data_IF_190377147579
#
_entry.id   IF_190377147579
#
_cell.length_a   1.000
_cell.length_b   1.000
_cell.length_c   1.000
_cell.angle_alpha   90.00
_cell.angle_beta   90.00
_cell.angle_gamma   90.00
#
_symmetry.space_group_name_H-M   'P 1'
#
loop_
_entity.id
_entity.type
_entity.pdbx_description
1 polymer ?
#
# COMPACT_ATOMS: atom_id res chain seq x y z
N UNK A 1 -6.04 -34.06 3.68
CA UNK A 1 -5.95 -33.34 5.02
C UNK A 1 -6.56 -32.41 5.58
N UNK A 2 -7.95 -32.70 6.23
CA UNK A 2 -8.50 -32.61 7.07
C UNK A 2 -8.80 -31.33 7.21
N UNK A 3 -9.83 -30.26 6.16
CA UNK A 3 -10.10 -29.20 6.03
C UNK A 3 -10.73 -28.88 7.29
N UNK A 4 -10.47 -27.83 7.75
CA UNK A 4 -11.54 -27.45 9.48
C UNK A 4 -13.14 -27.04 8.39
N UNK A 5 -13.73 -27.55 8.72
CA UNK A 5 -14.82 -27.92 8.00
C UNK A 5 -15.71 -26.61 9.04
N UNK A 6 -16.99 -26.08 8.93
CA UNK A 6 -18.04 -25.44 9.42
C UNK A 6 -18.82 -26.14 10.56
N UNK A 7 -18.57 -27.52 10.20
CA UNK A 7 -19.05 -28.42 11.30
C UNK A 7 -17.91 -28.44 12.37
N UNK A 8 -16.82 -28.44 12.71
CA UNK A 8 -15.59 -28.82 13.28
C UNK A 8 -15.65 -27.34 13.92
N UNK A 9 -15.95 -25.99 13.25
CA UNK A 9 -16.07 -24.72 13.68
C UNK A 9 -16.66 -24.87 14.86
N UNK A 10 -18.44 -25.33 14.34
CA UNK A 10 -19.42 -25.05 15.54
C UNK A 10 -19.52 -25.93 16.73
N UNK A 11 -18.64 -27.18 16.49
CA UNK A 11 -18.75 -28.10 17.52
C UNK A 11 -17.30 -27.15 18.51
N UNK A 12 -16.55 -26.38 18.22
CA UNK A 12 -15.38 -25.78 19.08
C UNK A 12 -15.87 -24.72 19.77
N UNK A 13 -17.43 -24.08 18.65
CA UNK A 13 -17.71 -23.00 19.35
C UNK A 13 -18.63 -23.59 20.67
N UNK A 14 -19.69 -24.50 20.41
CA UNK A 14 -20.16 -24.88 21.69
C UNK A 14 -19.55 -25.56 22.58
N UNK A 15 -18.42 -25.82 22.61
CA UNK A 15 -17.59 -26.50 23.69
C UNK A 15 -17.12 -25.09 24.10
N UNK A 16 -16.99 -23.70 24.22
CA UNK A 16 -16.54 -22.57 24.47
C UNK A 16 -17.38 -22.12 25.10
N UNK A 17 -18.60 -22.17 24.22
CA UNK A 17 -20.05 -21.64 25.08
C UNK A 17 -20.50 -22.70 26.03
N UNK A 18 -20.37 -23.96 26.35
CA UNK A 18 -20.73 -24.85 27.55
C UNK A 18 -19.46 -24.01 28.42
N UNK A 19 -18.78 -23.70 28.51
CA UNK A 19 -17.60 -23.87 29.29
C UNK A 19 -17.97 -22.02 29.67
N UNK A 20 -18.23 -21.02 29.06
CA UNK A 20 -18.08 -19.56 29.15
C UNK A 20 -19.66 -18.91 29.48
N UNK A 21 -20.48 -20.10 28.92
CA UNK A 21 -21.84 -19.27 28.46
C UNK A 21 -22.27 -18.37 27.45
N UNK A 22 -23.51 -18.67 27.01
CA UNK A 22 -23.90 -18.16 26.13
C UNK A 22 -23.69 -15.70 25.81
N UNK A 23 -23.86 -15.42 27.63
CA UNK A 23 -23.86 -14.15 28.08
C UNK A 23 -22.55 -13.58 27.42
N UNK A 24 -21.15 -14.12 27.99
CA UNK A 24 -19.95 -14.24 28.15
C UNK A 24 -19.69 -13.92 26.81
N UNK A 25 -19.61 -14.67 26.20
CA UNK A 25 -19.04 -14.23 24.50
C UNK A 25 -19.35 -12.67 23.77
N UNK A 26 -20.72 -12.52 23.77
CA UNK A 26 -21.00 -11.54 23.38
C UNK A 26 -20.68 -10.20 23.95
N UNK A 27 -20.70 -10.34 25.79
CA UNK A 27 -19.91 -8.94 27.00
C UNK A 27 -18.82 -8.79 26.52
N UNK A 28 -17.45 -9.90 25.69
CA UNK A 28 -16.25 -9.86 25.69
C UNK A 28 -15.97 -9.52 24.52
N UNK A 29 -16.82 -9.78 23.25
CA UNK A 29 -16.72 -9.34 22.01
C UNK A 29 -17.32 -7.78 21.72
N UNK A 30 -18.35 -7.17 22.81
CA UNK A 30 -18.37 -6.08 22.46
C UNK A 30 -17.41 -5.01 23.20
N UNK A 31 -16.53 -5.55 24.12
CA UNK A 31 -15.23 -4.94 25.38
C UNK A 31 -14.29 -4.87 23.98
N UNK A 32 -13.70 -6.13 23.70
CA UNK A 32 -12.66 -6.24 22.75
C UNK A 32 -13.41 -5.32 21.34
N UNK A 33 -14.40 -5.36 20.81
CA UNK A 33 -14.73 -4.49 19.81
C UNK A 33 -14.58 -3.02 19.87
N UNK A 34 -14.99 -2.57 21.13
CA UNK A 34 -14.86 -1.27 21.02
C UNK A 34 -13.12 -0.82 21.74
N UNK A 35 -12.58 -1.68 22.00
CA UNK A 35 -11.29 -1.57 22.33
C UNK A 35 -10.16 -1.33 20.90
N UNK A 36 -10.34 -2.21 20.05
CA UNK A 36 -9.99 -2.71 18.64
C UNK A 36 -10.22 -0.81 17.71
N UNK A 37 -11.47 -0.68 17.89
CA UNK A 37 -12.52 0.25 17.48
C UNK A 37 -11.31 1.58 17.88
N UNK A 38 -11.09 2.20 19.35
CA UNK A 38 -10.42 3.19 19.71
C UNK A 38 -9.21 2.66 19.38
N UNK A 39 -8.07 1.67 19.32
CA UNK A 39 -7.14 1.25 19.04
C UNK A 39 -6.52 1.48 17.49
N UNK A 40 -7.97 1.66 16.47
CA UNK A 40 -7.62 1.41 15.26
C UNK A 40 -7.95 3.38 15.39
N UNK A 41 -8.88 3.82 15.78
CA UNK A 41 -9.29 5.51 15.64
C UNK A 41 -7.74 5.93 16.17
N UNK A 42 -7.20 6.14 17.46
CA UNK A 42 -6.46 6.64 17.79
C UNK A 42 -4.72 6.61 16.67
N UNK A 43 -4.37 5.06 16.31
CA UNK A 43 -3.87 4.89 14.76
C UNK A 43 -3.91 5.33 13.96
N UNK A 44 -5.18 5.93 13.41
CA UNK A 44 -5.21 6.72 12.75
C UNK A 44 -4.60 8.05 12.10
N UNK A 45 -4.93 8.97 13.43
CA UNK A 45 -5.23 10.02 13.83
C UNK A 45 -3.68 10.26 14.39
N UNK A 46 -2.62 9.34 14.97
CA UNK A 46 -1.16 9.58 15.02
C UNK A 46 -0.88 9.41 13.28
N UNK A 47 -1.48 8.20 12.33
CA UNK A 47 -1.10 8.16 10.86
C UNK A 47 -1.50 9.59 10.81
N UNK A 48 -2.19 10.39 10.75
CA UNK A 48 -2.83 11.26 9.67
C UNK A 48 -1.87 12.70 10.23
N UNK A 49 -1.59 13.06 11.93
CA UNK A 49 -0.71 14.08 12.46
C UNK A 49 0.60 13.79 11.15
N UNK A 50 1.52 12.48 11.46
CA UNK A 50 2.53 12.36 10.83
C UNK A 50 2.33 12.45 9.22
N UNK A 51 1.60 12.12 8.28
CA UNK A 51 1.75 12.30 7.11
C UNK A 51 1.02 14.02 6.74
N UNK A 52 0.65 14.74 8.14
CA UNK A 52 0.63 16.49 7.80
C UNK A 52 2.07 17.10 8.24
N UNK A 53 2.69 16.09 9.04
CA UNK A 53 4.30 16.46 9.42
C UNK A 53 5.26 15.98 8.15
N UNK A 54 4.82 15.14 7.53
CA UNK A 54 5.61 14.85 6.36
C UNK A 54 5.59 15.54 4.53
N UNK A 55 4.21 16.07 5.04
CA UNK A 55 3.71 16.84 3.45
C UNK A 55 4.83 17.81 3.32
N UNK A 56 5.30 18.72 4.09
CA UNK A 56 6.59 19.59 3.82
C UNK A 56 7.74 19.06 3.42
N UNK A 57 7.77 17.66 3.67
CA UNK A 57 9.10 16.62 3.06
C UNK A 57 8.43 16.11 1.40
N UNK A 58 7.52 16.02 0.64
CA UNK A 58 7.31 15.60 -0.09
C UNK A 58 6.89 16.81 -1.24
N UNK A 59 7.10 18.42 -1.10
CA UNK A 59 7.37 19.61 -1.98
C UNK A 59 8.81 19.07 -2.50
N UNK A 60 9.78 18.85 -1.97
CA UNK A 60 10.89 18.46 -2.35
C UNK A 60 11.22 17.24 -3.17
N UNK A 61 10.24 16.14 -3.10
CA UNK A 61 10.54 15.25 -3.96
C UNK A 61 9.76 15.36 -5.61
N UNK A 62 9.37 16.26 -6.02
CA UNK A 62 8.58 16.18 -7.30
C UNK A 62 9.55 17.40 -8.09
N UNK A 63 10.86 18.24 -7.67
CA UNK A 63 11.55 18.82 -8.69
C UNK A 63 12.89 17.67 -9.01
N UNK A 64 12.95 17.08 -8.69
CA UNK A 64 13.65 15.63 -9.30
C UNK A 64 13.40 15.24 -10.79
N UNK A 65 12.06 14.54 -10.76
CA UNK A 65 11.34 13.69 -11.41
C UNK A 65 11.45 14.90 -13.00
N UNK A 66 11.20 16.15 -12.45
CA UNK A 66 10.60 16.76 -13.70
C UNK A 66 12.13 17.20 -14.44
N UNK A 67 12.94 17.54 -13.41
CA UNK A 67 14.46 17.77 -14.02
C UNK A 67 15.30 16.83 -14.99
N UNK A 68 14.71 15.56 -14.06
CA UNK A 68 15.80 14.46 -14.94
C UNK A 68 14.80 14.22 -16.62
N UNK A 69 13.25 14.47 -16.45
CA UNK A 69 12.57 14.47 -17.58
C UNK A 69 13.62 15.12 -18.78
N UNK A 70 13.40 16.00 -18.62
CA UNK A 70 14.06 17.15 -19.33
C UNK A 70 15.49 17.22 -20.04
N UNK A 71 16.11 16.83 -18.50
CA UNK A 71 17.21 16.41 -18.60
C UNK A 71 17.82 15.23 -19.65
N UNK A 72 17.35 14.09 -19.47
CA UNK A 72 17.11 13.17 -20.28
C UNK A 72 16.66 13.37 -21.66
N UNK A 73 15.97 13.92 -22.34
CA UNK A 73 14.89 14.78 -23.61
C UNK A 73 16.62 15.39 -24.16
N UNK A 74 16.95 15.74 -23.23
CA UNK A 74 18.59 16.86 -23.74
C UNK A 74 19.81 16.03 -24.00
N UNK A 75 19.59 15.10 -23.27
CA UNK A 75 21.01 14.16 -23.63
C UNK A 75 20.44 13.19 -24.66
N UNK A 76 19.30 12.81 -24.82
CA UNK A 76 19.06 11.76 -25.71
C UNK A 76 18.66 12.47 -27.46
N UNK A 77 18.75 13.90 -27.68
CA UNK A 77 18.50 14.91 -28.59
C UNK A 77 20.69 14.62 -29.05
N UNK A 78 21.22 14.61 -27.96
CA UNK A 78 22.64 14.91 -28.16
C UNK A 78 23.51 13.84 -28.61
N UNK A 79 22.84 12.86 -28.61
CA UNK A 79 23.01 11.29 -29.15
C UNK A 79 22.88 10.65 -30.28
N UNK A 80 22.08 11.30 -31.18
CA UNK A 80 21.00 11.31 -31.96
C UNK A 80 21.87 11.99 -33.62
N UNK A 81 22.93 12.24 -33.61
CA UNK A 81 23.13 13.09 -35.05
C UNK A 81 24.60 12.06 -35.41
N UNK A 82 24.81 10.89 -34.79
CA UNK A 82 25.98 10.80 -35.81
C UNK A 82 25.45 8.76 -35.92
N UNK A 83 25.85 8.85 -37.57
CA UNK A 83 25.15 7.66 -38.19
C UNK A 83 23.65 7.19 -38.77
N UNK A 84 23.39 7.99 -40.13
CA UNK A 84 23.41 7.48 -41.16
C UNK A 84 23.23 8.07 -42.49
N UNK A 85 24.25 8.19 -43.03
CA UNK A 85 24.27 9.27 -44.40
C UNK A 85 23.43 7.72 -45.42
N UNK A 86 23.15 8.50 -46.19
CA UNK A 86 22.57 7.12 -47.74
C UNK A 86 23.33 7.82 -48.49
N UNK A 87 24.28 6.73 -49.03
CA UNK A 87 25.73 7.36 -50.13
C UNK A 87 24.47 6.45 -51.29
N UNK A 88 23.48 7.56 -51.57
CA UNK A 88 22.98 7.21 -53.07
C UNK A 88 23.17 8.61 -54.18
N UNK A 89 24.43 9.16 -55.04
CA UNK A 89 24.20 9.58 -56.14
C UNK A 89 25.09 9.00 -57.31
N UNK A 90 23.90 8.87 -58.52
CA UNK A 90 24.67 8.84 -59.62
C UNK A 90 25.61 9.73 -60.21
N UNK A 91 26.13 8.97 -60.80
CA UNK A 91 27.02 10.22 -61.71
C UNK A 91 28.30 9.60 -62.42
N UNK A 92 28.08 9.15 -63.23
CA UNK A 92 29.13 8.27 -64.68
C UNK A 92 28.21 7.99 -66.06
#
# INVERSE_FOLDING_TARGET
MGEIGPKELLLIAIVILLLFGTKKLPELMRGLGKGFKTFNDGKNSVMEEMDSIKKPMNVVKNPIGAAKKEMLSSMKSSITDVDHEPVEKKGA
#
